data_IF_443037254675
#
_entry.id   IF_443037254675
#
_cell.length_a   1.000
_cell.length_b   1.000
_cell.length_c   1.000
_cell.angle_alpha   90.00
_cell.angle_beta   90.00
_cell.angle_gamma   90.00
#
_symmetry.space_group_name_H-M   'P 1'
#
loop_
_entity.id
_entity.type
_entity.pdbx_description
1 polymer ?
#
# COMPACT_ATOMS: atom_id res chain seq x y z
N UNK A 1 -34.13 -16.30 13.44
CA UNK A 1 -34.62 -17.08 12.17
C UNK A 1 -35.27 -16.13 11.44
N UNK A 2 -35.22 -14.93 10.35
CA UNK A 2 -35.63 -14.13 9.44
C UNK A 2 -34.31 -13.48 8.90
N UNK A 3 -33.52 -13.71 8.10
CA UNK A 3 -34.09 -13.78 6.99
C UNK A 3 -33.24 -12.77 6.25
N UNK A 4 -31.67 -12.71 5.61
CA UNK A 4 -30.72 -11.96 4.85
C UNK A 4 -31.45 -11.26 3.67
N UNK A 5 -31.71 -10.21 3.84
CA UNK A 5 -32.03 -9.59 2.52
C UNK A 5 -30.91 -8.84 2.11
N UNK A 6 -30.53 -9.18 0.91
CA UNK A 6 -29.79 -9.12 0.08
C UNK A 6 -29.48 -7.71 -0.58
N UNK A 7 -28.30 -7.67 0.12
CA UNK A 7 -27.19 -6.51 -0.84
C UNK A 7 -26.21 -6.92 -1.76
N UNK A 8 -27.30 -8.02 -2.90
CA UNK A 8 -26.15 -7.58 -4.02
C UNK A 8 -26.88 -7.28 -5.29
N UNK A 9 -27.75 -6.58 -5.36
CA UNK A 9 -28.27 -5.38 -6.53
C UNK A 9 -27.93 -4.45 -6.79
N UNK A 10 -27.56 -3.85 -5.82
CA UNK A 10 -26.91 -1.98 -5.89
C UNK A 10 -25.82 -1.93 -6.55
N UNK A 11 -25.64 -2.78 -7.52
CA UNK A 11 -24.36 -2.46 -8.05
C UNK A 11 -24.31 -2.56 -9.94
N UNK A 12 -25.96 -2.69 -10.26
CA UNK A 12 -25.99 -2.59 -11.49
C UNK A 12 -26.96 -1.30 -12.10
N UNK A 13 -27.71 -1.02 -10.92
CA UNK A 13 -29.09 0.29 -11.26
C UNK A 13 -28.15 1.48 -10.68
N UNK A 14 -26.90 1.65 -9.81
CA UNK A 14 -26.17 2.57 -9.51
C UNK A 14 -25.36 2.83 -10.67
N UNK A 15 -24.98 1.75 -11.30
CA UNK A 15 -23.86 2.47 -12.19
C UNK A 15 -24.83 2.93 -13.29
N UNK A 16 -25.92 2.72 -13.78
CA UNK A 16 -26.85 3.04 -15.05
C UNK A 16 -27.50 4.59 -14.27
N UNK A 17 -27.64 4.79 -13.26
CA UNK A 17 -27.81 6.40 -12.37
C UNK A 17 -27.62 7.64 -12.30
N UNK A 18 -25.85 6.58 -12.33
CA UNK A 18 -24.60 7.58 -12.10
C UNK A 18 -24.15 7.76 -13.54
N UNK A 19 -24.65 7.12 -14.59
CA UNK A 19 -24.22 7.46 -16.12
C UNK A 19 -25.29 8.35 -16.72
N UNK A 20 -26.82 8.34 -16.16
CA UNK A 20 -27.67 9.37 -16.61
C UNK A 20 -27.80 10.20 -15.99
N UNK A 21 -26.74 10.58 -14.76
CA UNK A 21 -26.69 11.99 -14.00
C UNK A 21 -25.51 12.63 -14.57
N UNK A 22 -24.54 11.78 -15.78
CA UNK A 22 -23.04 12.54 -16.27
C UNK A 22 -23.73 12.60 -17.17
N UNK A 23 -24.99 12.27 -18.18
CA UNK A 23 -25.76 12.63 -19.44
C UNK A 23 -26.59 13.79 -19.26
N UNK A 24 -27.35 13.81 -18.42
CA UNK A 24 -28.03 14.97 -17.69
C UNK A 24 -26.97 16.41 -17.54
N UNK A 25 -25.73 16.12 -16.70
CA UNK A 25 -24.83 17.48 -16.55
C UNK A 25 -23.77 17.63 -17.83
N UNK A 26 -24.02 16.87 -18.76
CA UNK A 26 -22.94 17.42 -19.98
C UNK A 26 -21.57 16.58 -20.07
N UNK A 27 -21.48 15.57 -18.93
CA UNK A 27 -20.19 15.19 -18.87
C UNK A 27 -20.18 13.59 -19.64
N UNK A 28 -19.02 13.25 -20.78
CA UNK A 28 -18.75 12.55 -21.43
C UNK A 28 -19.26 11.09 -20.43
N UNK A 29 -20.07 10.68 -20.68
CA UNK A 29 -20.32 9.09 -20.42
C UNK A 29 -19.55 7.98 -20.98
N UNK A 30 -18.65 7.27 -20.26
CA UNK A 30 -17.55 6.32 -20.26
C UNK A 30 -17.62 5.12 -21.01
N UNK A 31 -18.79 5.42 -22.17
CA UNK A 31 -19.44 4.12 -23.24
C UNK A 31 -19.08 3.79 -24.47
N UNK A 32 -17.36 4.94 -24.54
CA UNK A 32 -16.41 4.46 -25.82
C UNK A 32 -15.35 2.88 -25.25
N UNK A 33 -15.71 2.59 -24.11
CA UNK A 33 -14.58 1.95 -23.94
C UNK A 33 -14.71 0.91 -24.29
N UNK A 34 -13.80 -0.30 -24.44
CA UNK A 34 -14.24 -1.94 -24.61
C UNK A 34 -13.50 -2.56 -23.30
N UNK A 35 -13.80 -3.86 -23.04
CA UNK A 35 -12.98 -4.53 -21.96
C UNK A 35 -12.30 -5.96 -22.86
N UNK A 36 -11.27 -5.64 -22.57
CA UNK A 36 -10.13 -7.08 -22.96
C UNK A 36 -9.66 -8.06 -21.67
N UNK A 37 -9.77 -8.47 -21.80
CA UNK A 37 -9.08 -9.67 -20.91
C UNK A 37 -8.11 -10.98 -21.34
N UNK A 38 -7.50 -10.50 -21.10
CA UNK A 38 -5.82 -10.86 -21.25
C UNK A 38 -5.47 -12.33 -20.05
N UNK A 39 -5.35 -13.51 -20.99
CA UNK A 39 -5.23 -14.15 -19.67
C UNK A 39 -3.56 -14.25 -19.33
N UNK A 40 -3.66 -15.17 -17.91
CA UNK A 40 -1.94 -15.55 -17.41
C UNK A 40 -1.89 -16.76 -17.45
N UNK A 41 -0.81 -17.39 -17.87
CA UNK A 41 -0.50 -18.58 -16.73
C UNK A 41 0.18 -18.84 -15.58
N UNK A 42 -0.67 -19.69 -14.67
CA UNK A 42 -0.74 -19.62 -13.32
C UNK A 42 0.90 -20.67 -13.20
N UNK A 43 1.83 -20.54 -12.44
CA UNK A 43 3.26 -21.51 -12.08
C UNK A 43 3.17 -22.17 -10.80
N UNK A 44 2.29 -21.67 -10.13
CA UNK A 44 2.45 -21.85 -8.69
C UNK A 44 3.06 -23.99 -8.77
N UNK A 45 2.32 -24.66 -9.24
CA UNK A 45 2.48 -25.83 -9.11
C UNK A 45 1.56 -26.56 -7.88
N UNK A 46 3.05 -27.28 -7.52
CA UNK A 46 2.56 -28.09 -5.96
C UNK A 46 3.07 -27.42 -4.87
N UNK A 47 3.91 -26.63 -5.41
CA UNK A 47 4.95 -26.02 -4.22
C UNK A 47 4.69 -25.63 -3.53
N UNK A 48 4.75 -25.88 -1.72
CA UNK A 48 4.33 -25.14 -0.60
C UNK A 48 5.65 -23.87 -0.38
N UNK A 49 5.01 -22.42 -1.03
CA UNK A 49 5.63 -21.30 -0.87
C UNK A 49 5.15 -20.68 0.89
N UNK A 50 5.69 -20.87 1.90
CA UNK A 50 4.97 -20.04 3.03
C UNK A 50 5.04 -18.57 3.08
N UNK A 51 4.24 -17.60 3.46
CA UNK A 51 4.41 -16.44 3.48
C UNK A 51 3.81 -15.91 4.89
N UNK A 52 3.75 -14.99 5.32
CA UNK A 52 3.38 -14.35 6.52
C UNK A 52 2.37 -14.19 6.85
N UNK A 53 0.90 -14.37 6.96
CA UNK A 53 -0.99 -13.92 7.14
C UNK A 53 -1.11 -13.72 8.18
N UNK A 54 -2.32 -12.84 8.57
CA UNK A 54 -2.80 -12.84 10.00
C UNK A 54 -3.70 -14.21 10.57
N UNK A 55 -4.28 -14.81 10.80
CA UNK A 55 -4.91 -16.03 10.99
C UNK A 55 -6.25 -15.88 10.84
N UNK A 56 -7.09 -16.91 9.84
CA UNK A 56 -8.21 -17.07 9.48
C UNK A 56 -9.48 -16.56 10.61
N UNK A 57 -8.73 -17.52 11.56
CA UNK A 57 -9.65 -17.18 12.85
C UNK A 57 -8.75 -16.90 13.98
N UNK A 58 -8.96 -16.02 15.03
CA UNK A 58 -8.76 -16.03 15.99
C UNK A 58 -10.23 -16.26 17.03
N UNK A 59 -9.76 -16.92 18.24
CA UNK A 59 -10.52 -17.94 19.50
C UNK A 59 -11.85 -17.41 18.67
N UNK A 60 -11.95 -18.51 17.20
CA UNK A 60 -13.29 -18.79 16.78
C UNK A 60 -13.98 -17.82 16.41
N UNK A 61 -13.53 -16.62 15.90
CA UNK A 61 -14.33 -15.44 15.04
C UNK A 61 -13.24 -15.57 13.97
N UNK A 62 -13.37 -14.72 12.53
CA UNK A 62 -13.14 -14.46 11.45
C UNK A 62 -12.18 -13.34 11.80
N UNK A 63 -11.22 -13.24 11.03
CA UNK A 63 -10.37 -12.11 10.65
C UNK A 63 -10.70 -11.36 9.74
N UNK A 64 -11.68 -12.14 8.85
CA UNK A 64 -12.16 -10.88 7.47
C UNK A 64 -12.95 -9.70 7.73
N UNK A 65 -12.85 -8.89 6.76
CA UNK A 65 -13.12 -7.61 7.38
C UNK A 65 -12.82 -7.23 8.53
N UNK A 66 -11.81 -7.58 9.26
CA UNK A 66 -11.58 -7.05 11.29
C UNK A 66 -12.73 -7.13 11.92
N UNK A 67 -13.10 -8.47 11.75
CA UNK A 67 -14.64 -8.97 12.36
C UNK A 67 -13.61 -9.34 14.07
N UNK A 68 -12.56 -10.37 14.22
CA UNK A 68 -11.70 -10.43 15.32
C UNK A 68 -11.44 -9.40 16.34
N UNK A 69 -11.01 -8.37 15.26
CA UNK A 69 -11.07 -6.83 16.16
C UNK A 69 -11.92 -6.54 16.70
N UNK A 70 -12.72 -6.19 15.90
CA UNK A 70 -14.37 -5.36 16.56
C UNK A 70 -14.93 -6.38 17.86
N UNK A 71 -15.07 -7.49 17.95
CA UNK A 71 -15.33 -8.18 18.47
C UNK A 71 -14.49 -8.57 20.19
N UNK A 72 -13.09 -8.90 19.78
CA UNK A 72 -12.46 -9.58 20.91
C UNK A 72 -11.26 -8.50 21.28
N UNK A 73 -10.84 -7.79 20.63
CA UNK A 73 -9.48 -6.54 21.20
C UNK A 73 -10.93 -5.55 21.87
N UNK A 74 -9.15 -5.48 22.90
CA UNK A 74 -10.18 -4.52 24.24
C UNK A 74 -10.39 -3.47 23.24
N UNK A 75 -11.18 -2.48 23.87
CA UNK A 75 -12.25 -1.01 23.25
C UNK A 75 -11.10 -0.09 23.13
N UNK A 76 -10.84 0.39 22.05
CA UNK A 76 -9.85 1.44 22.11
C UNK A 76 -10.67 2.55 22.52
N UNK A 77 -10.21 3.86 23.38
CA UNK A 77 -10.36 4.78 23.28
C UNK A 77 -9.91 5.70 23.09
N UNK A 78 -10.38 6.64 21.78
CA UNK A 78 -9.67 7.90 21.04
C UNK A 78 -8.87 8.83 22.08
N UNK A 79 -7.43 8.93 22.21
CA UNK A 79 -7.01 9.74 22.78
C UNK A 79 -6.09 10.10 22.20
N UNK A 80 -5.15 11.32 22.57
CA UNK A 80 -4.04 12.05 22.21
C UNK A 80 -2.74 10.69 22.26
N UNK A 81 -1.61 11.18 21.22
CA UNK A 81 -0.50 9.80 21.17
C UNK A 81 0.24 10.74 22.95
N UNK A 82 0.40 9.60 23.46
CA UNK A 82 1.38 9.87 24.87
C UNK A 82 2.41 8.19 25.30
N UNK A 83 3.49 8.47 24.31
CA UNK A 83 4.54 7.63 24.36
C UNK A 83 5.35 7.17 25.75
N UNK A 84 4.47 7.93 26.67
CA UNK A 84 5.43 7.88 28.21
C UNK A 84 4.57 6.80 28.61
N UNK A 85 3.50 6.94 28.33
CA UNK A 85 2.36 5.34 29.15
C UNK A 85 2.35 4.98 28.01
N UNK A 86 2.45 5.20 26.62
CA UNK A 86 2.13 3.54 25.66
C UNK A 86 3.65 4.01 24.28
N UNK A 87 4.45 3.43 24.74
CA UNK A 87 5.53 3.65 23.52
C UNK A 87 5.57 3.19 22.29
N UNK A 88 4.37 2.74 21.77
CA UNK A 88 3.86 2.15 20.46
C UNK A 88 2.93 3.89 20.09
N UNK A 89 2.59 4.53 20.72
CA UNK A 89 2.37 5.79 20.33
C UNK A 89 3.10 6.84 19.66
N UNK A 90 4.01 6.48 20.06
CA UNK A 90 5.62 7.23 19.36
C UNK A 90 5.15 7.54 18.00
N UNK A 91 4.88 6.23 17.28
CA UNK A 91 4.18 6.07 16.00
C UNK A 91 3.39 7.46 15.46
N UNK A 92 2.26 7.84 16.15
CA UNK A 92 1.25 9.02 15.98
C UNK A 92 2.18 9.98 15.89
N UNK A 93 2.90 10.09 16.99
CA UNK A 93 3.82 11.74 16.90
C UNK A 93 4.63 11.94 15.48
N UNK A 94 5.33 10.85 14.75
CA UNK A 94 6.63 10.66 13.91
C UNK A 94 5.57 10.91 13.09
N UNK A 95 4.53 10.13 12.73
CA UNK A 95 3.75 10.32 11.30
C UNK A 95 2.17 10.85 11.68
N UNK A 96 2.65 12.17 11.65
CA UNK A 96 1.24 12.96 11.81
C UNK A 96 0.26 13.39 10.55
N UNK A 97 -0.67 13.77 11.30
CA UNK A 97 -2.14 14.15 10.19
C UNK A 97 -1.48 15.63 9.31
N UNK A 98 -1.13 15.24 8.04
CA UNK A 98 -0.98 16.25 7.29
C UNK A 98 -2.48 16.79 6.39
N UNK A 99 -2.49 17.92 6.90
CA UNK A 99 -4.10 18.56 6.44
C UNK A 99 -3.74 19.70 5.58
N UNK A 100 -4.00 19.98 4.19
CA UNK A 100 -3.85 21.08 3.05
C UNK A 100 -5.04 21.60 2.78
N UNK A 101 -5.55 23.17 3.71
CA UNK A 101 -6.86 23.43 3.34
C UNK A 101 -7.19 24.27 2.12
N UNK A 102 -5.56 25.08 1.26
CA UNK A 102 -4.89 25.58 0.46
C UNK A 102 -6.26 24.98 -0.94
N UNK A 103 -6.33 24.03 -1.42
CA UNK A 103 -6.98 23.99 -2.60
C UNK A 103 -8.85 24.27 -2.20
N UNK A 104 -9.02 23.91 -0.64
CA UNK A 104 -10.60 24.28 -0.40
C UNK A 104 -10.70 25.86 -0.36
N UNK A 105 -9.72 26.39 -0.10
CA UNK A 105 -9.88 28.03 0.44
C UNK A 105 -9.89 28.81 -0.75
N UNK A 106 -8.91 28.21 -2.13
CA UNK A 106 -9.02 28.84 -3.51
C UNK A 106 -10.03 28.45 -4.19
N UNK A 107 -10.78 27.38 -3.83
CA UNK A 107 -12.55 26.74 -4.40
C UNK A 107 -13.27 27.87 -3.57
N UNK A 108 -13.47 27.94 -2.81
CA UNK A 108 -14.12 28.67 -1.34
C UNK A 108 -14.24 30.72 -1.94
N UNK A 109 -12.61 30.97 -2.82
CA UNK A 109 -12.36 32.16 -3.21
C UNK A 109 -12.60 32.99 -4.16
N UNK A 110 -12.97 31.69 -5.24
CA UNK A 110 -12.89 31.85 -6.48
C UNK A 110 -14.29 32.73 -7.17
N UNK A 111 -14.55 33.50 -6.35
CA UNK A 111 -15.16 34.40 -6.85
C UNK A 111 -14.41 35.82 -7.00
N UNK A 112 -13.22 36.18 -7.12
CA UNK A 112 -12.04 36.99 -6.91
C UNK A 112 -11.05 36.46 -6.81
N UNK A 113 -10.41 36.82 -7.44
CA UNK A 113 -8.77 36.86 -7.93
C UNK A 113 -7.87 35.31 -7.99
N UNK A 114 -7.65 35.46 -9.20
CA UNK A 114 -6.43 34.65 -9.66
C UNK A 114 -5.08 35.13 -9.24
N UNK A 115 -4.33 34.56 -8.48
CA UNK A 115 -2.79 34.74 -8.32
C UNK A 115 -2.51 33.96 -7.19
N UNK A 116 -1.09 33.61 -6.53
CA UNK A 116 -0.55 33.43 -5.40
C UNK A 116 0.54 32.13 -6.19
N UNK A 117 2.12 32.32 -6.46
CA UNK A 117 3.04 31.88 -6.57
C UNK A 117 2.81 30.19 -6.02
N UNK A 118 3.24 29.52 -7.42
CA UNK A 118 3.06 27.79 -6.96
C UNK A 118 4.57 27.38 -6.71
N UNK A 119 5.53 28.51 -6.16
CA UNK A 119 6.61 28.24 -5.41
C UNK A 119 7.10 28.59 -3.97
N UNK A 120 5.95 28.75 -3.24
CA UNK A 120 6.39 29.27 -1.80
C UNK A 120 6.29 28.11 -1.16
N UNK A 121 6.72 27.81 -0.19
CA UNK A 121 6.33 26.59 0.90
C UNK A 121 5.04 27.31 1.81
N UNK A 122 4.33 25.94 1.70
CA UNK A 122 3.08 26.02 2.29
C UNK A 122 3.16 26.49 3.75
N UNK A 123 2.44 27.58 4.48
CA UNK A 123 2.66 28.05 5.92
C UNK A 123 2.13 26.61 6.76
N UNK A 124 2.80 26.23 7.72
CA UNK A 124 2.51 25.54 8.32
C UNK A 124 2.37 25.95 9.59
N UNK A 125 0.91 25.44 10.25
CA UNK A 125 0.70 25.73 11.42
C UNK A 125 -0.61 25.28 12.22
N UNK A 126 -1.01 25.50 13.79
CA UNK A 126 -1.67 24.41 14.59
C UNK A 126 -3.06 25.65 14.97
N UNK A 127 -3.67 24.82 15.30
CA UNK A 127 -4.86 25.35 16.04
C UNK A 127 -4.37 25.55 17.41
N UNK A 128 -4.16 26.45 17.91
CA UNK A 128 -3.88 26.93 19.38
C UNK A 128 -5.15 26.53 20.30
N UNK A 129 -4.99 26.85 21.39
CA UNK A 129 -5.93 26.77 22.11
C UNK A 129 -6.94 27.66 22.75
N UNK A 130 -7.08 29.35 21.70
CA UNK A 130 -7.84 29.90 21.91
C UNK A 130 -8.62 29.61 20.98
N UNK A 131 -8.21 29.08 19.77
CA UNK A 131 -9.27 28.86 18.64
C UNK A 131 -10.34 27.73 19.00
N UNK A 132 -9.79 26.50 19.80
CA UNK A 132 -10.33 25.29 20.60
C UNK A 132 -11.48 26.04 21.62
N UNK A 133 -11.21 27.33 22.19
CA UNK A 133 -12.35 27.70 22.99
C UNK A 133 -13.78 28.29 22.23
N UNK A 134 -13.34 28.21 20.70
CA UNK A 134 -14.53 28.78 19.92
C UNK A 134 -15.56 27.11 19.20
N UNK A 135 -14.75 26.68 19.57
CA UNK A 135 -15.26 25.58 18.76
C UNK A 135 -16.23 24.74 19.53
N UNK A 136 -17.32 24.48 19.01
CA UNK A 136 -18.58 23.67 18.85
C UNK A 136 -18.11 21.96 19.32
N UNK A 137 -17.64 21.63 20.73
CA UNK A 137 -17.37 20.62 20.75
C UNK A 137 -18.27 19.24 20.80
N UNK A 138 -19.63 19.61 21.49
CA UNK A 138 -20.73 18.74 21.18
C UNK A 138 -20.98 18.56 19.74
N UNK A 139 -21.15 19.44 19.13
CA UNK A 139 -21.42 19.22 17.45
C UNK A 139 -20.17 18.64 17.03
N UNK A 140 -18.78 18.91 17.39
CA UNK A 140 -17.94 17.69 16.87
C UNK A 140 -17.86 16.64 17.34
N UNK A 141 -18.13 16.45 18.64
CA UNK A 141 -18.59 14.85 19.36
C UNK A 141 -19.76 14.18 18.56
N UNK A 142 -20.44 14.24 18.10
CA UNK A 142 -21.69 14.24 16.98
C UNK A 142 -21.48 13.86 15.95
N UNK A 143 -20.92 14.78 15.62
CA UNK A 143 -19.86 14.45 13.71
C UNK A 143 -18.89 13.49 14.29
N UNK A 144 -17.85 12.91 14.84
CA UNK A 144 -17.62 11.91 14.91
C UNK A 144 -18.27 10.49 15.59
N UNK A 145 -19.00 10.95 16.36
CA UNK A 145 -19.94 9.58 16.64
C UNK A 145 -21.00 8.87 14.98
N UNK A 146 -21.26 10.08 14.08
CA UNK A 146 -21.74 9.35 12.98
C UNK A 146 -20.54 8.84 12.06
N UNK A 147 -19.73 9.96 11.92
CA UNK A 147 -18.47 9.34 11.42
C UNK A 147 -17.74 7.43 11.61
N UNK A 148 -17.69 7.09 13.07
CA UNK A 148 -17.74 6.46 13.50
C UNK A 148 -18.58 5.25 13.25
N UNK A 149 -20.13 5.55 13.09
CA UNK A 149 -21.15 4.57 12.59
C UNK A 149 -20.88 4.20 11.43
N UNK A 150 -20.81 5.14 10.43
CA UNK A 150 -20.54 5.32 9.00
C UNK A 150 -19.53 4.24 8.86
N UNK A 151 -19.05 3.74 9.50
CA UNK A 151 -17.60 2.82 9.14
C UNK A 151 -17.62 1.27 9.97
N UNK A 152 -18.82 1.44 10.78
CA UNK A 152 -19.25 0.33 11.67
C UNK A 152 -18.46 0.12 12.98
N UNK A 153 -17.96 0.91 13.83
CA UNK A 153 -16.53 0.80 14.51
C UNK A 153 -17.68 0.69 15.94
N UNK A 154 -17.97 0.38 16.19
CA UNK A 154 -18.81 0.06 16.97
C UNK A 154 -18.21 -0.12 18.72
N UNK A 155 -16.56 -0.57 18.50
CA UNK A 155 -15.95 -1.12 19.46
C UNK A 155 -15.24 0.38 19.87
N UNK A 156 -14.89 1.12 19.66
CA UNK A 156 -14.38 2.57 19.41
C UNK A 156 -14.91 3.42 20.08
N UNK A 157 -14.54 3.78 21.27
CA UNK A 157 -15.10 4.34 22.30
C UNK A 157 -14.27 6.25 22.26
N UNK A 158 -15.12 6.96 21.73
CA UNK A 158 -15.26 8.64 21.69
C UNK A 158 -15.92 9.14 22.92
N UNK A 159 -14.92 9.74 23.32
CA UNK A 159 -15.03 10.88 24.90
C UNK A 159 -14.92 12.32 24.59
N UNK A 160 -15.91 13.25 25.15
CA UNK A 160 -15.66 14.64 24.44
C UNK A 160 -14.69 15.44 25.62
N UNK A 161 -13.85 14.87 26.46
CA UNK A 161 -13.01 14.74 27.50
C UNK A 161 -11.46 14.65 26.35
N UNK A 162 -11.57 13.35 25.63
CA UNK A 162 -10.30 12.93 24.70
C UNK A 162 -10.02 13.86 23.94
N UNK A 163 -11.65 14.24 22.91
CA UNK A 163 -11.47 15.17 21.75
C UNK A 163 -10.95 16.44 22.37
N UNK A 164 -11.66 16.97 23.27
CA UNK A 164 -10.45 18.11 23.80
C UNK A 164 -9.13 18.27 24.08
N UNK A 165 -9.10 17.16 24.75
CA UNK A 165 -7.40 17.14 24.82
C UNK A 165 -6.80 16.65 23.38
N UNK A 166 -7.51 16.04 22.64
CA UNK A 166 -6.66 15.51 21.14
C UNK A 166 -6.50 17.28 20.53
N UNK A 167 -7.53 18.08 20.23
CA UNK A 167 -7.36 19.36 20.07
C UNK A 167 -6.70 20.42 20.49
N UNK A 168 -6.12 20.25 21.55
CA UNK A 168 -5.00 21.00 22.26
C UNK A 168 -3.81 20.68 22.11
N UNK A 169 -3.38 19.40 21.30
CA UNK A 169 -2.09 18.80 21.35
C UNK A 169 -2.08 18.71 19.78
N UNK A 170 -0.64 19.57 19.42
CA UNK A 170 -0.18 19.78 18.43
C UNK A 170 0.24 18.75 17.85
N UNK A 171 1.12 17.89 18.68
CA UNK A 171 2.00 16.91 18.28
C UNK A 171 1.75 15.81 17.05
N UNK A 172 0.13 15.68 16.68
CA UNK A 172 -0.12 14.76 15.63
C UNK A 172 -0.65 15.53 14.57
N UNK A 173 -0.51 16.54 14.05
CA UNK A 173 -0.77 17.30 13.01
C UNK A 173 0.31 18.18 12.34
N UNK A 174 0.31 18.34 11.18
CA UNK A 174 0.16 19.75 10.61
C UNK A 174 -0.97 20.39 9.59
N UNK A 175 -1.10 21.19 10.10
CA UNK A 175 -2.41 22.43 9.30
C UNK A 175 -1.17 23.03 7.86
N UNK A 176 -1.89 23.35 6.96
CA UNK A 176 -1.35 24.16 5.62
C UNK A 176 -2.31 24.71 5.25
N UNK A 177 -2.05 26.20 5.87
CA UNK A 177 -3.27 27.19 5.62
C UNK A 177 -2.82 28.35 5.34
N UNK A 178 -3.75 29.37 4.72
CA UNK A 178 -2.83 30.99 5.21
C UNK A 178 -3.23 31.38 6.34
N UNK A 179 -2.17 32.31 6.53
CA UNK A 179 -2.04 32.43 8.46
C UNK A 179 -3.13 33.38 8.73
N UNK A 180 -3.73 34.31 7.90
CA UNK A 180 -4.86 34.89 7.66
C UNK A 180 -6.15 34.44 8.44
N UNK A 181 -6.27 33.37 7.97
CA UNK A 181 -7.47 32.01 8.09
C UNK A 181 -7.80 32.00 9.57
N UNK A 182 -6.60 32.03 10.00
CA UNK A 182 -6.64 31.83 11.75
C UNK A 182 -6.65 32.93 12.16
N UNK A 183 -6.78 34.35 11.68
CA UNK A 183 -6.78 35.20 12.43
C UNK A 183 -7.92 35.42 13.36
N UNK A 184 -8.21 36.33 14.30
CA UNK A 184 -9.73 36.45 15.21
C UNK A 184 -9.89 37.51 15.06
N UNK A 185 -10.97 37.85 13.66
CA UNK A 185 -11.54 39.09 13.18
C UNK A 185 -12.52 38.64 12.59
N UNK A 186 -13.29 37.44 12.52
CA UNK A 186 -14.62 36.89 11.93
C UNK A 186 -15.12 35.73 12.43
N UNK A 187 -16.14 35.82 12.84
CA UNK A 187 -16.99 34.32 13.05
C UNK A 187 -17.25 33.22 12.12
N UNK A 188 -17.27 34.07 10.50
CA UNK A 188 -17.26 32.88 9.84
C UNK A 188 -16.19 32.00 9.77
N UNK A 189 -14.67 32.89 10.44
CA UNK A 189 -13.37 32.08 10.40
C UNK A 189 -13.71 31.11 11.69
N UNK A 190 -14.37 30.71 12.02
CA UNK A 190 -14.84 29.94 13.56
C UNK A 190 -15.60 28.91 12.68
N UNK A 191 -16.80 28.80 12.23
CA UNK A 191 -16.89 28.27 11.24
C UNK A 191 -15.75 27.17 10.15
N UNK A 192 -15.54 27.70 9.88
CA UNK A 192 -13.87 27.06 8.89
C UNK A 192 -12.82 26.33 10.08
N UNK A 193 -12.60 26.89 10.91
CA UNK A 193 -11.81 26.13 12.32
C UNK A 193 -12.42 24.96 12.90
N UNK A 194 -13.77 25.06 12.79
CA UNK A 194 -14.79 23.72 13.27
C UNK A 194 -14.84 22.73 12.17
N UNK A 195 -14.77 23.07 10.70
CA UNK A 195 -14.63 22.37 9.64
C UNK A 195 -13.32 21.85 9.55
N UNK A 196 -11.82 22.39 10.01
CA UNK A 196 -10.97 21.90 10.23
C UNK A 196 -10.58 21.16 11.19
N UNK A 197 -11.16 21.50 12.28
CA UNK A 197 -11.12 20.77 13.32
C UNK A 197 -12.06 19.12 13.43
N UNK A 198 -12.85 18.87 12.50
CA UNK A 198 -13.57 17.74 12.25
C UNK A 198 -12.52 17.02 11.18
N UNK A 199 -12.20 18.03 10.42
CA UNK A 199 -11.13 16.89 9.03
C UNK A 199 -10.01 16.35 9.81
N UNK A 200 -9.42 17.08 10.23
CA UNK A 200 -8.14 16.60 10.83
C UNK A 200 -8.51 15.56 12.47
N UNK A 201 -9.66 15.67 13.22
CA UNK A 201 -10.10 14.32 14.02
C UNK A 201 -11.00 13.42 13.28
N UNK A 202 -11.03 13.37 12.24
CA UNK A 202 -11.76 12.40 11.53
C UNK A 202 -10.48 11.50 10.83
N UNK A 203 -9.24 12.28 10.02
CA UNK A 203 -8.34 11.54 9.86
C UNK A 203 -7.46 11.10 10.64
N UNK A 204 -7.42 11.71 11.81
CA UNK A 204 -6.49 11.05 13.20
C UNK A 204 -7.65 9.98 13.85
N UNK A 205 -8.82 9.96 13.76
CA UNK A 205 -9.42 8.45 14.18
C UNK A 205 -9.57 7.45 13.73
N UNK A 206 -9.46 7.36 12.18
CA UNK A 206 -9.65 6.42 11.24
C UNK A 206 -7.67 6.00 11.40
N UNK A 207 -6.30 6.81 11.33
CA UNK A 207 -4.89 6.64 12.19
C UNK A 207 -5.09 5.56 12.97
N UNK A 208 -5.79 6.40 14.24
CA UNK A 208 -5.65 5.70 15.58
C UNK A 208 -6.16 4.52 15.26
N UNK A 209 -7.41 4.18 14.98
CA UNK A 209 -8.07 2.91 15.24
C UNK A 209 -7.28 1.82 14.05
N UNK A 210 -6.81 2.45 13.24
CA UNK A 210 -5.99 1.24 11.96
C UNK A 210 -4.53 1.08 12.93
N UNK A 211 -4.14 2.04 13.76
CA UNK A 211 -2.98 1.69 14.67
C UNK A 211 -3.60 0.71 15.72
N UNK A 212 -4.41 1.15 16.73
CA UNK A 212 -4.94 -0.15 17.43
C UNK A 212 -5.35 -1.24 17.03
N UNK A 213 -5.73 -1.45 15.85
CA UNK A 213 -6.43 -2.63 15.07
C UNK A 213 -4.91 -3.20 14.80
N UNK A 214 -4.16 -2.84 14.03
CA UNK A 214 -3.03 -3.53 13.73
C UNK A 214 -1.97 -4.11 14.82
N UNK A 215 -2.00 -3.03 16.07
CA UNK A 215 -1.19 -3.52 17.14
C UNK A 215 -1.31 -5.12 17.95
N UNK A 216 -2.87 -4.93 17.85
CA UNK A 216 -3.35 -6.07 18.33
C UNK A 216 -3.65 -7.28 17.56
N UNK A 217 -3.99 -6.87 16.34
CA UNK A 217 -3.33 -8.29 15.15
C UNK A 217 -2.11 -8.63 15.04
N UNK A 218 -0.66 -8.17 15.70
CA UNK A 218 0.47 -8.47 15.29
C UNK A 218 0.71 -9.43 15.84
N UNK A 219 0.37 -10.42 17.40
CA UNK A 219 1.01 -11.68 17.53
C UNK A 219 0.03 -12.15 16.85
N UNK A 220 -0.72 -12.27 16.25
CA UNK A 220 -1.67 -13.25 15.64
C UNK A 220 -1.38 -13.54 14.01
N UNK A 221 0.13 -13.22 13.80
CA UNK A 221 0.21 -13.54 12.12
C UNK A 221 1.08 -15.10 12.49
N UNK A 222 0.99 -15.67 11.41
CA UNK A 222 1.19 -17.14 11.54
C UNK A 222 1.93 -17.44 9.93
N UNK A 223 3.00 -18.28 10.06
CA UNK A 223 3.40 -18.75 8.61
C UNK A 223 2.03 -19.59 8.09
N UNK A 224 1.49 -18.90 6.14
CA UNK A 224 1.04 -20.01 6.03
C UNK A 224 1.69 -19.92 4.54
N UNK A 225 1.01 -21.36 3.56
CA UNK A 225 1.44 -21.73 2.83
C UNK A 225 0.62 -20.85 1.88
N UNK A 226 1.32 -20.77 0.11
CA UNK A 226 0.62 -19.49 -0.56
C UNK A 226 -0.52 -21.05 -1.35
N UNK A 227 -2.05 -20.24 -1.40
CA UNK A 227 -2.70 -21.11 -1.75
C UNK A 227 -3.12 -20.29 -3.18
N UNK A 228 -3.77 -21.52 -4.05
CA UNK A 228 -4.00 -20.90 -5.77
C UNK A 228 -5.07 -20.22 -5.81
N UNK A 229 -6.14 -19.92 -5.00
CA UNK A 229 -6.73 -18.47 -4.71
C UNK A 229 -6.35 -17.79 -3.87
N UNK A 230 -4.97 -17.33 -3.60
CA UNK A 230 -4.58 -16.36 -3.16
C UNK A 230 -4.79 -14.87 -3.44
N UNK A 231 -5.44 -13.98 -2.81
CA UNK A 231 -5.66 -12.66 -3.53
C UNK A 231 -4.54 -11.88 -4.32
N UNK A 232 -3.23 -12.22 -3.90
CA UNK A 232 -2.32 -11.90 -5.13
C UNK A 232 -2.34 -12.53 -6.27
N UNK A 233 -2.78 -13.62 -6.65
CA UNK A 233 -3.30 -14.19 -8.24
C UNK A 233 -4.22 -13.38 -8.60
N UNK A 234 -4.18 -13.13 -10.14
CA UNK A 234 -4.65 -11.89 -10.48
C UNK A 234 -6.22 -13.53 -11.06
N UNK A 235 -7.54 -12.81 -10.24
CA UNK A 235 -8.95 -13.69 -9.78
C UNK A 235 -9.85 -12.35 -10.50
N UNK A 236 -10.82 -13.21 -11.33
CA UNK A 236 -11.98 -12.11 -11.18
C UNK A 236 -12.76 -13.26 -10.67
N UNK A 237 -13.82 -12.07 -9.72
CA UNK A 237 -14.84 -12.64 -8.66
C UNK A 237 -15.36 -13.65 -9.16
N UNK A 238 -15.91 -13.54 -10.47
CA UNK A 238 -16.92 -14.67 -11.44
C UNK A 238 -16.70 -15.96 -11.89
N UNK A 239 -15.12 -16.15 -12.06
CA UNK A 239 -14.59 -17.39 -12.40
C UNK A 239 -13.07 -17.86 -11.84
N UNK A 240 -13.33 -18.50 -10.94
CA UNK A 240 -12.05 -19.21 -10.07
C UNK A 240 -10.72 -19.83 -10.81
N UNK A 241 -11.11 -20.14 -11.90
CA UNK A 241 -10.25 -21.16 -12.83
C UNK A 241 -9.24 -20.44 -13.22
N UNK A 242 -9.67 -19.42 -13.92
CA UNK A 242 -8.88 -18.76 -14.93
C UNK A 242 -8.48 -17.01 -14.83
N UNK A 243 -6.93 -17.01 -14.07
CA UNK A 243 -5.98 -15.46 -14.35
C UNK A 243 -6.62 -14.00 -15.42
N UNK A 244 -6.86 -13.47 -14.83
CA UNK A 244 -6.59 -12.19 -16.26
C UNK A 244 -6.16 -10.89 -15.66
N UNK A 245 -6.16 -10.22 -16.77
CA UNK A 245 -5.59 -8.61 -16.45
C UNK A 245 -7.04 -8.28 -17.15
N UNK A 246 -7.50 -7.24 -16.40
CA UNK A 246 -8.32 -6.30 -17.56
C UNK A 246 -7.63 -5.50 -17.74
N UNK A 247 -8.15 -4.95 -18.97
CA UNK A 247 -7.22 -3.74 -20.21
C UNK A 247 -8.61 -2.99 -20.68
N UNK A 248 -9.14 -1.81 -20.03
CA UNK A 248 -9.85 -0.93 -20.64
C UNK A 248 -9.14 -0.33 -21.65
N UNK A 249 -9.84 0.10 -22.94
CA UNK A 249 -9.10 0.64 -23.99
C UNK A 249 -10.64 1.66 -24.93
N UNK A 250 -10.18 2.48 -25.36
CA UNK A 250 -11.01 3.40 -26.66
C UNK A 250 -11.24 2.21 -27.48
N UNK A 251 -12.58 2.41 -28.00
CA UNK A 251 -12.78 1.73 -29.21
C UNK A 251 -12.61 1.90 -30.31
N UNK A 252 -11.96 3.30 -30.50
CA UNK A 252 -11.31 3.97 -31.80
C UNK A 252 -9.43 3.45 -31.77
N UNK A 253 -9.26 2.62 -30.67
CA UNK A 253 -7.76 2.05 -31.02
C UNK A 253 -8.02 0.44 -31.46
N UNK A 254 -8.18 0.27 -32.49
CA UNK A 254 -8.18 -1.19 -33.25
C UNK A 254 -7.26 -1.64 -33.76
N UNK A 255 -5.95 -1.06 -33.69
CA UNK A 255 -4.65 -1.66 -33.39
C UNK A 255 -4.24 -2.15 -32.24
N UNK A 256 -4.73 -1.57 -31.15
CA UNK A 256 -4.24 -1.95 -29.53
C UNK A 256 -5.12 -3.09 -29.49
N UNK A 257 -6.14 -3.50 -29.86
CA UNK A 257 -7.07 -4.71 -29.54
C UNK A 257 -6.71 -5.84 -30.40
N UNK A 258 -6.21 -5.59 -31.56
CA UNK A 258 -5.41 -6.25 -32.19
C UNK A 258 -4.14 -7.23 -31.56
N UNK A 259 -3.62 -6.35 -31.79
CA UNK A 259 -1.87 -6.66 -31.24
C UNK A 259 -2.42 -7.46 -29.35
N UNK A 260 -3.12 -6.71 -28.52
CA UNK A 260 -3.68 -7.88 -27.53
C UNK A 260 -4.57 -8.88 -28.03
N UNK A 261 -4.89 -9.32 -29.15
CA UNK A 261 -5.57 -10.18 -29.61
C UNK A 261 -4.35 -11.47 -29.70
N UNK A 262 -3.03 -10.78 -30.49
CA UNK A 262 -2.04 -11.77 -31.01
C UNK A 262 -1.19 -12.11 -29.43
N UNK A 263 -1.64 -11.25 -28.54
CA UNK A 263 -0.57 -11.98 -27.47
C UNK A 263 -1.58 -12.99 -26.71
N UNK A 264 -2.69 -12.47 -26.09
CA UNK A 264 -3.51 -13.72 -25.77
C UNK A 264 -3.55 -14.79 -26.60
N UNK A 265 -3.79 -14.50 -28.10
CA UNK A 265 -3.08 -15.88 -29.02
C UNK A 265 -2.17 -17.03 -28.59
N UNK A 266 -0.91 -15.80 -28.35
CA UNK A 266 0.24 -15.90 -28.02
C UNK A 266 0.70 -16.97 -26.20
N UNK A 267 -0.70 -16.65 -25.63
CA UNK A 267 -0.53 -16.86 -24.06
C UNK A 267 -1.62 -18.12 -23.89
N UNK A 268 -2.64 -18.60 -25.00
CA UNK A 268 -2.77 -19.87 -25.23
C UNK A 268 -2.20 -20.71 -25.28
N UNK A 269 -1.61 -20.63 -26.60
CA UNK A 269 -0.99 -21.51 -27.28
C UNK A 269 0.40 -22.15 -26.64
N UNK A 270 0.64 -20.79 -25.79
CA UNK A 270 1.88 -21.39 -25.00
C UNK A 270 3.57 -20.73 -26.02
N UNK A 271 2.93 -19.87 -26.81
CA UNK A 271 4.33 -19.75 -27.86
C UNK A 271 4.41 -17.77 -26.83
N UNK A 272 5.47 -18.38 -25.91
CA UNK A 272 6.03 -17.09 -25.34
C UNK A 272 7.06 -16.18 -25.39
N UNK A 273 6.83 -15.81 -26.95
CA UNK A 273 8.09 -15.18 -27.66
C UNK A 273 8.26 -13.66 -26.64
N UNK A 274 9.24 -12.97 -27.07
CA UNK A 274 9.25 -11.80 -26.42
C UNK A 274 8.15 -10.40 -27.61
N UNK A 275 7.11 -10.02 -26.38
CA UNK A 275 6.66 -9.20 -27.48
C UNK A 275 6.29 -7.46 -26.24
N UNK A 276 6.64 -6.44 -27.16
CA UNK A 276 6.30 -5.19 -27.34
C UNK A 276 5.44 -4.33 -28.54
N UNK A 277 4.85 -3.44 -27.72
CA UNK A 277 3.94 -2.47 -28.55
C UNK A 277 3.58 -0.95 -27.88
N UNK A 278 3.91 -0.20 -28.38
CA UNK A 278 3.50 0.80 -28.21
C UNK A 278 3.61 1.69 -26.52
N UNK A 279 5.15 1.09 -26.06
CA UNK A 279 5.85 0.91 -25.06
C UNK A 279 4.78 -0.04 -23.56
N UNK A 280 3.49 -1.05 -24.44
CA UNK A 280 3.40 -1.57 -23.55
C UNK A 280 4.36 -3.14 -23.71
N UNK A 281 4.83 -4.08 -22.69
CA UNK A 281 5.91 -4.73 -22.68
C UNK A 281 5.41 -6.33 -21.63
N UNK A 282 5.15 -7.31 -22.33
CA UNK A 282 4.71 -8.48 -22.22
C UNK A 282 6.25 -9.17 -21.24
N UNK A 283 6.42 -9.37 -20.13
CA UNK A 283 7.68 -10.12 -19.68
C UNK A 283 7.51 -11.53 -19.22
N UNK A 284 8.02 -12.43 -19.81
CA UNK A 284 7.60 -13.97 -19.49
C UNK A 284 9.02 -14.19 -18.82
N UNK A 285 8.66 -14.46 -17.34
CA UNK A 285 9.43 -15.17 -16.72
C UNK A 285 9.05 -16.70 -15.71
N UNK A 286 9.58 -17.26 -16.44
CA UNK A 286 8.71 -18.84 -15.60
C UNK A 286 9.41 -19.30 -13.93
N UNK A 287 9.89 -18.29 -13.14
CA UNK A 287 9.94 -18.73 -12.04
C UNK A 287 9.38 -17.38 -11.15
N UNK A 288 8.27 -16.73 -12.03
CA UNK A 288 7.21 -16.06 -11.55
C UNK A 288 6.06 -17.10 -11.04
N UNK A 289 5.26 -16.71 -10.45
CA UNK A 289 4.03 -17.70 -9.96
C UNK A 289 3.13 -17.43 -11.20
N UNK A 290 2.99 -16.40 -12.15
CA UNK A 290 1.67 -16.34 -13.33
C UNK A 290 2.68 -15.50 -14.55
N UNK A 291 2.55 -15.86 -15.49
CA UNK A 291 3.11 -14.89 -16.78
C UNK A 291 2.28 -14.87 -17.83
N UNK A 292 2.49 -13.43 -18.35
CA UNK A 292 3.15 -12.86 -18.44
C UNK A 292 3.10 -11.51 -17.05
N UNK A 293 4.13 -10.89 -16.84
CA UNK A 293 3.89 -9.70 -16.27
C UNK A 293 4.02 -8.53 -17.37
N UNK A 294 2.87 -7.48 -16.82
CA UNK A 294 2.76 -6.62 -17.78
C UNK A 294 3.38 -5.50 -17.19
N UNK A 295 4.04 -4.69 -18.56
CA UNK A 295 4.60 -3.25 -18.49
C UNK A 295 4.27 -2.16 -19.04
N UNK A 296 3.57 -1.23 -18.37
CA UNK A 296 3.17 0.18 -19.43
C UNK A 296 3.75 1.37 -19.01
N UNK A 297 4.93 2.11 -20.38
CA UNK A 297 5.13 3.42 -20.04
C UNK A 297 4.56 4.72 -19.90
N UNK A 298 3.09 4.41 -21.18
CA UNK A 298 2.24 5.13 -21.30
C UNK A 298 0.85 5.16 -20.85
N UNK A 299 0.16 6.18 -20.51
CA UNK A 299 -1.52 5.98 -20.40
C UNK A 299 -2.42 5.82 -21.43
N UNK A 300 -1.38 4.99 -22.46
CA UNK A 300 -3.15 4.82 -23.59
C UNK A 300 -3.97 3.68 -23.55
N UNK A 301 -3.99 3.18 -21.97
CA UNK A 301 -5.22 2.13 -21.94
C UNK A 301 -4.35 1.85 -20.12
N UNK A 302 -6.15 1.53 -19.71
CA UNK A 302 -5.80 1.38 -18.38
C UNK A 302 -6.12 0.05 -17.95
N UNK A 303 -5.26 -0.72 -16.94
CA UNK A 303 -4.63 -1.97 -17.29
C UNK A 303 -5.25 -2.47 -15.32
N UNK A 304 -6.21 -3.78 -14.98
CA UNK A 304 -6.29 -3.90 -13.66
C UNK A 304 -6.31 -5.37 -13.16
N UNK A 305 -5.40 -5.36 -12.86
CA UNK A 305 -4.41 -4.86 -11.42
C UNK A 305 -3.18 -4.04 -12.46
N UNK A 306 -2.86 -2.40 -11.78
CA UNK A 306 -1.78 -2.09 -12.08
C UNK A 306 -0.95 -2.70 -13.21
N UNK A 307 -0.24 -2.18 -13.93
CA UNK A 307 0.90 -2.83 -14.22
C UNK A 307 2.35 -2.14 -14.01
N UNK A 308 3.49 -3.58 -14.73
CA UNK A 308 4.80 -2.92 -13.50
C UNK A 308 5.26 -1.64 -14.03
N UNK A 309 5.97 -0.76 -12.93
CA UNK A 309 6.44 0.68 -13.27
C UNK A 309 7.78 0.38 -13.47
N UNK A 310 8.65 1.64 -13.73
CA UNK A 310 10.02 1.27 -14.77
C UNK A 310 10.79 0.48 -14.00
N UNK A 311 10.91 1.07 -12.56
CA UNK A 311 11.99 0.15 -11.06
C UNK A 311 11.46 -1.13 -11.19
N UNK A 312 10.24 -1.37 -11.04
CA UNK A 312 9.53 -2.80 -10.95
C UNK A 312 10.14 -4.07 -11.93
N UNK A 313 9.99 -3.47 -13.42
CA UNK A 313 10.46 -3.93 -14.73
C UNK A 313 11.92 -4.09 -14.43
N UNK A 314 12.39 -3.21 -13.97
CA UNK A 314 14.02 -3.35 -14.03
C UNK A 314 14.63 -4.29 -13.16
N UNK A 315 13.55 -4.41 -12.33
CA UNK A 315 13.90 -5.32 -11.27
C UNK A 315 14.03 -7.18 -11.66
N UNK A 316 12.44 -6.82 -12.13
CA UNK A 316 12.09 -8.08 -12.65
C UNK A 316 13.02 -9.31 -13.85
N UNK A 317 13.75 -8.24 -15.07
CA UNK A 317 14.68 -8.54 -15.79
C UNK A 317 15.91 -8.45 -15.27
N UNK A 318 16.27 -7.83 -14.50
CA UNK A 318 17.69 -7.76 -13.81
C UNK A 318 17.70 -9.64 -13.19
N UNK A 319 16.58 -9.98 -12.17
CA UNK A 319 16.83 -10.82 -11.46
C UNK A 319 16.54 -12.35 -12.95
N UNK A 320 15.52 -12.02 -13.75
CA UNK A 320 15.51 -12.77 -15.14
C UNK A 320 17.06 -13.25 -15.42
N UNK A 321 17.51 -12.27 -15.48
CA UNK A 321 18.93 -12.00 -16.95
C UNK A 321 20.21 -13.28 -15.23
N UNK A 322 20.00 -12.76 -14.29
CA UNK A 322 20.97 -13.35 -12.86
C UNK A 322 20.21 -14.43 -12.51
N UNK A 323 19.25 -14.90 -12.75
CA UNK A 323 18.68 -16.56 -12.88
C UNK A 323 19.21 -17.44 -14.20
N UNK A 324 19.30 -17.12 -15.32
CA UNK A 324 19.36 -17.41 -16.78
C UNK A 324 21.01 -17.25 -17.00
N UNK A 325 21.92 -16.58 -16.30
CA UNK A 325 23.26 -16.26 -16.10
C UNK A 325 24.17 -16.99 -15.18
N UNK A 326 23.23 -17.85 -13.83
CA UNK A 326 24.17 -18.42 -13.11
C UNK A 326 23.26 -19.86 -12.97
N UNK A 327 23.02 -20.74 -13.82
CA UNK A 327 22.45 -22.28 -13.52
C UNK A 327 23.40 -22.90 -12.85
N UNK A 328 24.74 -22.62 -12.10
CA UNK A 328 25.72 -23.36 -11.30
C UNK A 328 24.53 -23.07 -9.54
N UNK A 329 24.31 -21.50 -9.26
CA UNK A 329 24.14 -21.30 -8.40
C UNK A 329 22.26 -22.06 -7.85
N UNK A 330 21.77 -22.12 -9.11
CA UNK A 330 20.41 -22.64 -9.14
C UNK A 330 20.12 -24.32 -9.23
N UNK A 331 21.67 -24.77 -8.96
CA UNK A 331 21.92 -26.14 -9.50
C UNK A 331 21.05 -27.29 -7.79
N UNK A 332 20.86 -26.25 -6.41
CA UNK A 332 20.79 -26.70 -5.41
C UNK A 332 19.64 -25.58 -4.87
N UNK A 333 19.27 -24.68 -5.74
CA UNK A 333 18.42 -23.44 -5.34
C UNK A 333 17.09 -23.18 -6.36
N UNK A 334 15.58 -23.28 -5.53
CA UNK A 334 14.75 -23.06 -6.10
C UNK A 334 14.24 -21.62 -5.90
N UNK A 335 14.02 -20.82 -7.13
CA UNK A 335 13.48 -19.40 -7.44
C UNK A 335 11.99 -19.17 -7.64
N UNK A 336 11.27 -18.60 -6.52
CA UNK A 336 10.05 -17.84 -7.06
C UNK A 336 9.44 -16.93 -6.84
N UNK A 337 8.74 -15.83 -7.48
CA UNK A 337 8.69 -14.40 -7.68
C UNK A 337 6.96 -14.32 -7.65
N UNK A 338 6.53 -13.70 -6.77
CA UNK A 338 5.31 -12.65 -6.51
C UNK A 338 5.06 -11.58 -6.14
N UNK A 339 4.77 -11.11 -7.62
CA UNK A 339 4.30 -9.77 -7.64
C UNK A 339 3.06 -9.57 -6.66
N UNK A 340 3.57 -8.63 -5.00
CA UNK A 340 2.59 -8.43 -3.85
C UNK A 340 1.73 -7.76 -4.61
N UNK A 341 0.46 -7.58 -4.83
CA UNK A 341 -0.75 -6.93 -4.88
C UNK A 341 -1.16 -6.09 -3.91
N UNK A 342 -1.06 -4.92 -4.00
CA UNK A 342 -1.68 -3.72 -2.73
C UNK A 342 -2.60 -3.48 -2.74
N UNK A 343 -3.19 -3.00 -1.56
CA UNK A 343 -4.94 -2.68 -1.00
C UNK A 343 -5.79 -3.58 -0.82
N UNK A 344 -5.26 -4.42 0.18
CA UNK A 344 -6.18 -5.41 0.98
C UNK A 344 -6.01 -6.76 0.65
N UNK A 345 -5.32 -7.03 -0.68
CA UNK A 345 -4.93 -8.33 -1.17
C UNK A 345 -3.85 -8.66 -0.75
N UNK A 346 -2.81 -8.55 -0.89
CA UNK A 346 -1.23 -8.51 -0.82
C UNK A 346 -1.05 -8.43 0.69
N UNK A 347 -0.16 -9.24 1.16
CA UNK A 347 1.01 -8.37 2.22
C UNK A 347 1.05 -7.33 2.28
N UNK A 348 1.41 -7.23 3.79
CA UNK A 348 1.64 -5.86 4.20
C UNK A 348 2.14 -5.63 6.12
N UNK A 349 3.26 -5.01 6.20
CA UNK A 349 3.81 -5.16 7.61
C UNK A 349 3.86 -3.62 7.87
N UNK A 350 2.51 -3.51 9.34
CA UNK A 350 2.16 -2.42 9.57
C UNK A 350 3.30 -1.51 10.64
N UNK A 351 4.38 -2.57 11.22
CA UNK A 351 5.58 -2.26 11.98
C UNK A 351 6.22 -0.80 10.98
N UNK A 352 6.34 -1.57 10.04
CA UNK A 352 7.10 -0.59 9.28
C UNK A 352 6.54 0.50 8.35
N UNK A 353 5.37 1.22 8.70
CA UNK A 353 5.12 2.04 8.71
C UNK A 353 3.69 2.08 7.82
N UNK A 354 3.02 0.69 7.45
CA UNK A 354 2.54 0.13 6.13
C UNK A 354 2.98 0.02 5.00
N UNK A 355 4.38 -0.74 5.09
CA UNK A 355 5.22 -1.32 4.51
C UNK A 355 4.54 -2.28 3.58
N UNK A 356 4.25 -2.15 2.47
CA UNK A 356 4.14 -2.97 1.27
C UNK A 356 5.00 -3.28 0.54
N UNK A 357 5.61 -4.45 0.38
CA UNK A 357 6.77 -4.72 -0.87
C UNK A 357 6.01 -5.17 -1.90
N UNK A 358 6.47 -4.48 -3.30
CA UNK A 358 5.97 -4.81 -4.72
C UNK A 358 5.99 -6.14 -4.54
N UNK A 359 7.09 -6.82 -4.14
CA UNK A 359 7.37 -8.64 -4.72
C UNK A 359 8.25 -9.38 -3.12
N UNK A 360 7.19 -10.20 -3.35
CA UNK A 360 7.96 -11.71 -2.34
C UNK A 360 8.72 -12.25 -3.31
N UNK A 361 10.06 -12.92 -2.89
CA UNK A 361 10.62 -13.48 -3.91
C UNK A 361 10.89 -15.02 -2.43
N UNK A 362 10.79 -16.10 -3.37
CA UNK A 362 11.47 -17.32 -2.59
C UNK A 362 12.51 -18.12 -2.94
N UNK A 363 13.78 -18.30 -2.38
CA UNK A 363 14.73 -18.89 -2.60
C UNK A 363 14.67 -20.68 -1.28
N UNK A 364 14.49 -21.50 -2.22
CA UNK A 364 14.61 -22.88 -1.50
C UNK A 364 15.36 -23.23 -1.60
N UNK A 365 15.83 -23.97 -0.19
CA UNK A 365 17.14 -24.60 -0.74
C UNK A 365 17.75 -25.47 0.61
N UNK A 366 17.91 -26.99 0.17
CA UNK A 366 18.07 -28.24 1.55
C UNK A 366 17.02 -28.00 2.43
N UNK A 367 15.97 -27.99 1.75
CA UNK A 367 14.75 -27.73 2.82
C UNK A 367 14.24 -26.82 3.61
N UNK A 368 15.26 -25.34 3.31
CA UNK A 368 14.55 -24.02 4.12
C UNK A 368 14.30 -23.25 3.11
N UNK A 369 13.62 -21.97 3.68
CA UNK A 369 12.77 -21.57 2.48
C UNK A 369 13.18 -19.84 3.21
N UNK A 370 13.57 -19.05 1.79
CA UNK A 370 13.92 -17.71 2.65
C UNK A 370 13.22 -16.41 1.66
N UNK A 371 12.23 -16.03 2.65
CA UNK A 371 10.74 -15.24 2.40
C UNK A 371 11.85 -13.88 2.45
N UNK A 372 11.75 -13.65 0.72
CA UNK A 372 12.66 -12.27 0.55
C UNK A 372 11.80 -11.33 0.28
N UNK A 373 11.25 -9.76 1.06
CA UNK A 373 10.19 -8.96 0.46
C UNK A 373 10.94 -7.63 -0.21
N UNK A 374 10.62 -7.29 -1.31
CA UNK A 374 11.50 -6.52 -2.21
C UNK A 374 10.89 -5.37 -2.52
N UNK A 375 11.02 -4.20 -2.43
CA UNK A 375 10.04 -2.57 -2.79
C UNK A 375 10.90 -1.97 -3.50
N UNK A 376 11.85 -1.99 -5.41
CA UNK A 376 11.87 -1.37 -5.91
C UNK A 376 11.08 0.12 -6.21
N UNK A 377 12.34 0.90 -5.42
CA UNK A 377 11.40 2.80 -5.36
C UNK A 377 12.29 3.49 -5.27
N UNK A 378 12.18 4.84 -5.25
CA UNK A 378 12.60 6.08 -5.13
C UNK A 378 12.95 6.65 -3.62
N UNK A 379 13.81 6.27 -2.83
CA UNK A 379 13.86 6.66 -1.44
C UNK A 379 13.93 7.87 -1.51
N UNK A 380 14.19 9.21 -2.43
CA UNK A 380 14.75 10.95 -2.23
C UNK A 380 13.78 11.33 -0.52
N UNK A 381 12.86 11.18 -0.54
CA UNK A 381 11.93 11.97 0.15
C UNK A 381 11.59 10.81 1.41
N UNK A 382 12.61 9.78 1.36
CA UNK A 382 12.14 8.68 2.56
C UNK A 382 13.29 9.09 3.43
N UNK A 383 13.32 9.47 5.41
CA UNK A 383 14.24 9.46 6.35
C UNK A 383 15.08 7.82 6.79
N UNK A 384 15.68 8.67 6.74
CA UNK A 384 17.15 7.31 7.33
C UNK A 384 16.02 6.58 8.81
N UNK A 385 15.76 7.47 9.38
CA UNK A 385 15.09 6.63 10.35
C UNK A 385 13.35 6.01 9.79
N UNK A 386 12.86 6.02 8.95
CA UNK A 386 11.78 5.52 7.92
C UNK A 386 11.51 4.43 8.96
N UNK A 387 10.48 3.77 9.20
CA UNK A 387 9.79 2.56 9.23
C UNK A 387 9.89 1.82 8.12
N UNK A 388 9.63 1.62 7.07
CA UNK A 388 9.85 1.41 5.75
C UNK A 388 11.66 0.67 5.31
N UNK A 389 12.23 1.96 5.88
CA UNK A 389 14.15 1.55 5.79
C UNK A 389 14.64 0.52 6.86
N UNK A 390 13.66 1.08 8.50
CA UNK A 390 13.85 -0.38 10.17
C UNK A 390 13.10 -1.18 9.16
N UNK A 391 12.28 -1.38 8.21
CA UNK A 391 11.67 -2.99 8.02
C UNK A 391 12.68 -4.15 8.43
N UNK A 392 14.22 -4.18 7.62
CA UNK A 392 14.63 -4.87 8.27
C UNK A 392 14.99 -5.86 9.14
N UNK A 393 14.96 -4.75 10.00
CA UNK A 393 15.08 -5.21 11.83
C UNK A 393 14.22 -5.73 11.92
N UNK A 394 12.88 -5.26 12.07
CA UNK A 394 11.16 -5.23 12.23
C UNK A 394 10.60 -6.88 11.63
N UNK A 395 11.54 -6.68 10.33
CA UNK A 395 10.81 -8.75 9.87
C UNK A 395 11.36 -9.56 10.43
N UNK A 396 12.82 -8.99 10.73
CA UNK A 396 13.56 -10.60 11.99
C UNK A 396 13.28 -10.88 13.29
N UNK A 397 12.20 -9.72 13.82
CA UNK A 397 11.87 -9.83 15.06
C UNK A 397 10.38 -10.65 14.91
N UNK A 398 9.42 -10.52 14.06
CA UNK A 398 8.38 -11.60 12.83
C UNK A 398 9.04 -12.82 12.97
N UNK A 399 10.21 -12.96 12.38
CA UNK A 399 11.05 -14.48 11.94
C UNK A 399 10.89 -15.06 13.40
N UNK A 400 11.47 -14.19 14.18
CA UNK A 400 11.97 -14.68 15.71
C UNK A 400 10.75 -15.07 16.61
N UNK A 401 9.64 -14.14 16.43
CA UNK A 401 8.30 -14.37 17.22
C UNK A 401 7.67 -15.73 16.25
N UNK A 402 7.88 -15.91 14.81
CA UNK A 402 6.78 -16.87 14.43
C UNK A 402 7.52 -18.62 14.89
N UNK A 403 9.18 -18.81 15.09
CA UNK A 403 9.89 -19.27 15.67
C UNK A 403 9.76 -20.58 14.37
N UNK A 404 9.95 -20.96 13.17
CA UNK A 404 9.74 -21.89 12.37
C UNK A 404 11.88 -22.00 11.72
N UNK A 405 12.04 -22.94 12.37
CA UNK A 405 14.11 -23.04 11.84
C UNK A 405 14.14 -23.44 10.41
N UNK A 406 13.06 -23.32 9.59
CA UNK A 406 12.90 -23.54 8.28
C UNK A 406 13.07 -22.54 7.49
N UNK A 407 12.19 -21.19 7.95
CA UNK A 407 11.87 -20.45 7.26
C UNK A 407 12.50 -19.18 7.89
N UNK A 408 13.50 -18.31 6.98
CA UNK A 408 14.12 -16.86 7.04
C UNK A 408 13.54 -15.95 5.93
N UNK A 409 13.13 -14.87 6.64
CA UNK A 409 12.30 -13.50 6.01
C UNK A 409 13.80 -13.09 5.89
N UNK A 410 13.56 -11.91 5.67
CA UNK A 410 14.60 -10.96 4.76
C UNK A 410 14.00 -9.69 3.83
N UNK A 411 13.93 -8.44 4.39
CA UNK A 411 13.32 -7.69 2.95
C UNK A 411 14.83 -6.68 2.87
N UNK A 412 14.62 -6.12 1.63
CA UNK A 412 15.36 -4.91 0.86
C UNK A 412 14.51 -4.15 0.24
N UNK A 413 15.15 -3.03 -0.14
CA UNK A 413 14.75 -1.89 -0.86
C UNK A 413 16.02 -1.72 -2.22
N UNK A 414 14.91 -1.93 -3.29
CA UNK A 414 15.90 -1.84 -4.36
C UNK A 414 16.02 -0.51 -4.92
N UNK A 415 16.80 0.44 -4.43
CA UNK A 415 17.01 2.14 -4.51
C UNK A 415 16.89 2.34 -6.42
N UNK A 416 16.63 2.96 -6.74
CA UNK A 416 16.62 4.05 -7.93
C UNK A 416 16.99 4.78 -7.88
N UNK A 417 16.94 5.53 -6.59
CA UNK A 417 17.77 7.05 -6.33
C UNK A 417 19.22 6.24 -5.84
N UNK A 418 20.23 7.06 -6.23
CA UNK A 418 21.54 6.92 -6.59
C UNK A 418 22.44 7.22 -4.98
N UNK A 419 22.90 6.21 -4.59
CA UNK A 419 23.75 6.14 -3.13
C UNK A 419 24.53 7.88 -2.95
N UNK A 420 25.63 8.49 -3.99
CA UNK A 420 25.94 9.34 -4.04
C UNK A 420 24.37 10.68 -2.86
N UNK A 421 23.36 10.61 -3.85
CA UNK A 421 22.28 11.24 -3.49
C UNK A 421 21.91 10.91 -2.29
N UNK A 422 21.93 9.90 -1.89
CA UNK A 422 21.14 9.52 -0.76
C UNK A 422 22.25 9.75 0.44
N UNK A 423 23.36 9.84 0.57
CA UNK A 423 24.82 10.22 1.28
C UNK A 423 24.47 11.60 1.65
N UNK A 424 24.08 12.61 0.29
CA UNK A 424 23.82 13.78 1.04
C UNK A 424 22.73 14.19 2.01
N UNK A 425 21.65 13.26 1.70
CA UNK A 425 20.30 13.68 2.12
C UNK A 425 20.24 12.69 4.02
N UNK A 426 20.66 11.60 3.92
CA UNK A 426 21.00 11.28 5.55
C UNK A 426 22.51 11.14 5.73
N UNK A 427 23.04 12.15 5.40
CA UNK A 427 24.53 11.80 6.23
C UNK A 427 25.28 10.39 6.51
N UNK A 428 24.87 9.52 5.27
CA UNK A 428 25.31 8.13 5.68
C UNK A 428 26.20 7.53 4.31
N UNK A 429 26.97 6.58 4.68
CA UNK A 429 27.42 6.23 3.50
C UNK A 429 26.94 5.15 3.04
N UNK A 430 27.51 4.52 1.82
CA UNK A 430 26.79 3.70 1.37
C UNK A 430 26.95 2.07 2.02
N UNK A 431 28.20 1.74 2.76
CA UNK A 431 28.05 0.79 3.52
C UNK A 431 27.00 0.65 4.58
N UNK A 432 26.85 1.75 5.23
CA UNK A 432 25.81 1.64 5.73
C UNK A 432 24.50 1.49 5.53
N UNK A 433 24.44 1.81 4.72
CA UNK A 433 23.15 1.43 3.17
C UNK A 433 22.97 0.55 3.06
N UNK A 434 23.62 -0.28 2.75
CA UNK A 434 23.57 -1.82 2.56
C UNK A 434 23.72 -2.67 3.72
N UNK A 435 23.69 -1.97 5.00
CA UNK A 435 23.63 -3.19 6.36
C UNK A 435 21.91 -2.48 6.58
N UNK A 436 21.51 -1.73 6.29
CA UNK A 436 20.27 -1.73 6.37
C UNK A 436 18.94 -2.73 5.16
N UNK A 437 20.09 -3.18 4.56
CA UNK A 437 19.52 -4.18 3.34
C UNK A 437 18.67 -3.26 2.09
N UNK A 438 19.69 -1.42 2.08
CA UNK A 438 19.12 -0.64 0.96
C UNK A 438 20.38 -1.05 -0.23
N UNK A 439 19.60 -1.85 -1.20
CA UNK A 439 20.46 -1.81 -2.57
C UNK A 439 20.62 -0.66 -3.67
N UNK A 440 21.25 -0.81 -4.67
CA UNK A 440 21.36 0.05 -5.77
C UNK A 440 21.38 -0.20 -6.85
N UNK A 441 19.64 -0.33 -7.36
CA UNK A 441 18.99 -0.87 -8.96
C UNK A 441 20.27 -0.74 -9.96
N UNK A 442 20.60 1.02 -10.15
CA UNK A 442 21.04 1.25 -11.38
C UNK A 442 22.66 1.50 -11.04
N UNK A 443 23.43 1.46 -9.74
CA UNK A 443 24.95 1.75 -9.66
C UNK A 443 25.17 0.20 -9.41
N UNK A 444 24.57 -0.55 -8.88
CA UNK A 444 24.99 -1.77 -8.63
C UNK A 444 24.43 -2.80 -9.77
N UNK A 445 24.28 -2.41 -10.65
CA UNK A 445 23.41 -3.34 -11.56
C UNK A 445 23.90 -4.83 -12.06
N UNK A 446 25.14 -5.23 -11.84
CA UNK A 446 25.54 -6.43 -11.56
C UNK A 446 25.73 -7.37 -11.24
N UNK A 447 25.13 -6.69 -9.40
CA UNK A 447 25.73 -7.23 -8.24
C UNK A 447 25.02 -7.35 -7.53
N UNK A 448 24.00 -6.68 -7.33
CA UNK A 448 22.47 -6.14 -6.34
C UNK A 448 21.97 -7.89 -6.34
N UNK A 449 21.47 -8.13 -7.56
CA UNK A 449 21.03 -9.72 -7.09
C UNK A 449 21.54 -10.60 -7.03
N UNK A 450 22.61 -10.50 -7.04
CA UNK A 450 23.39 -11.73 -6.16
C UNK A 450 23.71 -11.33 -4.73
N UNK A 451 23.82 -10.19 -4.45
CA UNK A 451 24.23 -9.71 -2.89
C UNK A 451 23.07 -10.27 -2.28
N UNK A 452 21.90 -9.63 -3.16
CA UNK A 452 20.40 -10.27 -1.79
C UNK A 452 20.18 -11.52 -1.95
N UNK A 453 20.46 -12.08 -3.00
CA UNK A 453 20.75 -13.77 -2.45
C UNK A 453 21.37 -14.46 -2.22
N UNK A 454 22.74 -14.04 -2.15
CA UNK A 454 23.94 -14.36 -1.27
C UNK A 454 23.82 -14.36 0.11
N UNK A 455 23.12 -13.18 0.57
CA UNK A 455 23.26 -13.20 2.22
C UNK A 455 21.94 -13.98 2.78
N UNK A 456 21.15 -14.59 1.95
CA UNK A 456 20.15 -15.98 1.84
C UNK A 456 21.32 -17.36 1.71
N UNK A 457 22.35 -17.19 2.23
CA UNK A 457 23.38 -18.06 2.05
C UNK A 457 23.91 -18.41 3.42
N UNK A 458 23.44 -17.89 4.35
CA UNK A 458 24.42 -17.37 5.55
C UNK A 458 23.97 -17.62 6.95
N UNK A 459 22.74 -18.49 6.93
CA UNK A 459 21.96 -18.71 7.85
C UNK A 459 22.28 -19.50 8.82
N UNK A 460 23.96 -20.16 8.67
CA UNK A 460 24.87 -21.23 9.30
C UNK A 460 25.84 -21.07 9.44
N UNK A 461 26.63 -19.56 10.50
CA UNK A 461 27.69 -20.18 10.87
C UNK A 461 27.98 -18.58 11.65
N UNK A 462 27.33 -17.81 12.36
CA UNK A 462 28.06 -17.27 13.32
C UNK A 462 27.80 -17.71 14.78
N UNK A 463 29.57 -17.94 15.55
CA UNK A 463 29.79 -18.35 16.48
C UNK A 463 29.25 -17.46 17.97
#
# INVERSE_FOLDING_TARGET
>A
MLETLGIFGIHADYMAQFRDFLEEEGLPTNDDRIEFLLPVIKNLGTQKLKTVRLKKMINGVSTEFGDAFRKLAPVPTLARPDPVRDPNTHYLQKNQVVLNWYPKIQAMKSGGLVGGDADAAPNETHLNGRHVCFLDLDRITFELERFKAERGWYNLNLTRRGIEELLADQSWYRLQIPAEELAFDSFEKVRLWDEIAVSLLKKYTERYYSFRKRDWELPHLEYRDLEGDDPNFLCVKESSEEGYYRVLIDRSQEEIVAKLGELKTSIEKGDLKPWEFRGMKAIWFGKHLYQPLLYLDSNIVEISPAPLNKGERQFVEDLKAFHDGNADFFKTRELYLLRNLSKGRGVGFFEAGNFHPDFILWLLAGGQQQVIFVDPKGIRNIGWDDPKIRFCETVKEIEQRLKDPDVHLQSYIVSNTSSATMRMLWSKDKDEMLKRNVLFQEEDRDSYVRSMLDVAGTGGAAQ
#
